data_IF_255453585522
#
_entry.id   IF_255453585522
#
_cell.length_a   1.000
_cell.length_b   1.000
_cell.length_c   1.000
_cell.angle_alpha   90.00
_cell.angle_beta   90.00
_cell.angle_gamma   90.00
#
_symmetry.space_group_name_H-M   'P 1'
#
loop_
_entity.id
_entity.type
_entity.pdbx_description
1 polymer ?
#
# COMPACT_ATOMS: atom_id res chain seq x y z
N UNK A 1 -35.55 75.05 -25.87
CA UNK A 1 -36.27 74.54 -24.69
C UNK A 1 -36.11 73.81 -23.46
N UNK A 2 -35.40 74.09 -22.91
CA UNK A 2 -35.63 73.42 -21.03
C UNK A 2 -35.72 72.30 -21.32
N UNK A 3 -34.66 71.25 -20.63
CA UNK A 3 -34.32 71.26 -18.91
C UNK A 3 -32.85 71.07 -18.75
N UNK A 4 -32.19 71.20 -17.70
CA UNK A 4 -30.86 71.23 -17.32
C UNK A 4 -31.47 69.88 -15.88
N UNK A 5 -30.82 68.71 -16.12
CA UNK A 5 -30.43 68.28 -14.89
C UNK A 5 -28.74 67.55 -14.51
N UNK A 6 -27.85 68.40 -14.21
CA UNK A 6 -27.25 68.12 -13.41
C UNK A 6 -27.11 66.73 -12.70
N UNK A 7 -25.49 65.92 -12.85
CA UNK A 7 -24.73 65.11 -12.41
C UNK A 7 -25.80 64.65 -10.39
N UNK A 8 -25.53 63.28 -10.36
CA UNK A 8 -25.68 62.50 -9.11
C UNK A 8 -24.34 61.44 -9.02
N UNK A 9 -23.37 61.59 -8.84
CA UNK A 9 -22.74 60.33 -8.84
C UNK A 9 -22.90 59.35 -7.14
N UNK A 10 -23.65 58.56 -7.59
CA UNK A 10 -24.02 57.31 -6.34
C UNK A 10 -23.24 56.15 -6.56
N UNK A 11 -22.24 56.59 -5.85
CA UNK A 11 -21.22 55.20 -5.10
C UNK A 11 -21.30 53.81 -4.70
N UNK A 12 -22.47 53.17 -5.69
CA UNK A 12 -22.64 51.99 -5.15
C UNK A 12 -21.63 50.79 -4.81
N UNK A 13 -21.48 50.80 -3.79
CA UNK A 13 -20.23 49.55 -3.45
C UNK A 13 -21.17 48.21 -3.55
N UNK A 14 -21.36 47.42 -4.24
CA UNK A 14 -22.23 46.10 -4.67
C UNK A 14 -21.62 45.38 -3.81
N UNK A 15 -22.03 45.25 -2.29
CA UNK A 15 -21.45 44.04 -0.94
C UNK A 15 -21.68 42.49 -1.63
N UNK A 16 -20.34 42.19 -2.10
CA UNK A 16 -20.75 40.76 -2.02
C UNK A 16 -20.61 40.39 -0.63
N UNK A 17 -21.60 39.85 -0.43
CA UNK A 17 -21.94 38.39 0.79
C UNK A 17 -21.03 37.31 0.13
N UNK A 18 -20.25 37.21 1.50
CA UNK A 18 -19.79 35.22 0.45
C UNK A 18 -20.41 34.87 1.05
N UNK A 19 -21.13 33.16 0.78
CA UNK A 19 -22.04 32.67 0.41
C UNK A 19 -21.84 32.14 2.21
N UNK A 20 -22.37 31.37 2.82
CA UNK A 20 -22.13 31.11 3.96
C UNK A 20 -21.05 29.87 3.58
N UNK A 21 -20.41 29.82 5.07
CA UNK A 21 -18.90 28.41 4.67
C UNK A 21 -19.75 27.54 4.69
N UNK A 22 -20.17 26.57 3.71
CA UNK A 22 -21.04 25.23 3.55
C UNK A 22 -19.62 24.49 4.17
N UNK A 23 -20.58 23.70 5.26
CA UNK A 23 -19.76 22.66 6.12
C UNK A 23 -18.29 22.31 5.57
N UNK A 24 -17.08 22.49 6.62
CA UNK A 24 -16.17 21.88 5.94
C UNK A 24 -16.29 20.41 6.09
N UNK A 25 -16.39 19.87 4.56
CA UNK A 25 -16.35 18.31 4.62
C UNK A 25 -15.19 18.36 5.03
N UNK A 26 -15.01 17.36 6.02
CA UNK A 26 -13.40 17.03 6.64
C UNK A 26 -12.67 16.09 5.79
N UNK A 27 -12.04 16.14 4.87
CA UNK A 27 -11.12 15.69 3.91
C UNK A 27 -10.51 14.75 5.16
N UNK A 28 -11.13 13.76 5.31
CA UNK A 28 -11.04 12.55 6.06
C UNK A 28 -9.64 12.21 5.41
N UNK A 29 -8.41 12.82 5.83
CA UNK A 29 -7.35 12.07 5.85
C UNK A 29 -7.19 10.34 5.70
N UNK A 30 -7.29 9.58 4.94
CA UNK A 30 -6.96 8.16 4.93
C UNK A 30 -5.90 7.94 5.48
N UNK A 31 -6.16 7.81 6.73
CA UNK A 31 -5.39 7.05 8.14
C UNK A 31 -4.77 5.96 7.46
N UNK A 32 -3.94 5.64 6.57
CA UNK A 32 -3.56 4.39 6.85
C UNK A 32 -3.10 3.49 7.86
N UNK A 33 -4.41 2.93 8.08
CA UNK A 33 -4.47 1.52 9.13
C UNK A 33 -3.80 -0.04 8.77
N UNK A 34 -3.01 0.00 7.74
CA UNK A 34 -3.51 -1.59 7.04
C UNK A 34 -1.88 -1.77 6.78
N UNK A 35 -1.73 -3.14 7.33
CA UNK A 35 -0.04 -3.70 7.06
C UNK A 35 0.27 -3.43 5.35
N UNK A 36 1.10 -3.13 4.79
CA UNK A 36 1.57 -2.85 3.70
C UNK A 36 2.87 -3.93 2.94
N UNK A 37 2.58 -4.23 1.69
CA UNK A 37 3.94 -4.60 0.95
C UNK A 37 4.15 -3.54 -0.71
N UNK A 38 5.27 -3.96 -0.53
CA UNK A 38 5.75 -3.61 -1.59
C UNK A 38 6.42 -5.15 -2.55
N UNK A 39 5.34 -5.31 -3.42
CA UNK A 39 5.95 -6.98 -4.35
C UNK A 39 6.99 -6.00 -5.23
N UNK A 40 7.93 -6.82 -5.69
CA UNK A 40 9.01 -6.51 -7.12
C UNK A 40 9.24 -7.85 -7.40
N UNK A 41 9.19 -7.98 -8.93
CA UNK A 41 9.43 -8.98 -9.47
C UNK A 41 11.22 -9.31 -9.80
N UNK A 42 11.28 -10.04 -9.43
CA UNK A 42 13.06 -10.21 -9.50
C UNK A 42 13.40 -11.15 -10.44
N UNK A 43 14.86 -10.79 -11.09
CA UNK A 43 15.58 -11.76 -12.02
C UNK A 43 16.22 -12.86 -10.23
N UNK A 44 16.41 -11.82 -9.07
CA UNK A 44 16.91 -12.16 -8.07
C UNK A 44 17.35 -11.34 -7.14
N UNK A 45 17.42 -12.00 -5.79
CA UNK A 45 17.55 -10.84 -5.10
C UNK A 45 18.23 -11.28 -3.90
N UNK A 46 19.38 -10.98 -2.88
CA UNK A 46 19.90 -10.81 -1.50
C UNK A 46 19.71 -10.08 -0.58
N UNK A 47 20.57 -10.43 0.36
CA UNK A 47 20.27 -9.82 1.64
C UNK A 47 21.65 -9.47 2.50
N UNK A 48 22.70 -8.43 2.93
CA UNK A 48 23.94 -7.81 3.11
C UNK A 48 23.36 -8.03 4.59
N UNK A 49 24.35 -8.32 5.59
CA UNK A 49 25.13 -7.83 7.03
C UNK A 49 25.81 -8.18 7.10
N UNK A 50 26.70 -6.72 7.30
CA UNK A 50 28.24 -6.91 7.56
C UNK A 50 29.22 -7.32 6.73
N UNK A 51 28.57 -7.14 5.39
CA UNK A 51 29.16 -7.41 4.29
C UNK A 51 29.26 -9.12 3.59
N UNK A 52 28.56 -9.57 4.23
CA UNK A 52 28.44 -10.95 4.04
C UNK A 52 27.09 -11.29 3.58
N UNK A 53 27.00 -12.08 2.84
CA UNK A 53 25.14 -12.80 2.24
C UNK A 53 24.61 -13.78 3.25
N UNK A 54 23.45 -12.76 3.71
CA UNK A 54 22.75 -13.96 4.59
C UNK A 54 21.11 -14.54 4.48
N UNK A 55 21.04 -14.61 3.00
CA UNK A 55 19.52 -14.99 2.84
C UNK A 55 19.74 -14.57 0.93
N UNK A 56 19.47 -15.60 0.19
CA UNK A 56 19.23 -15.29 -1.41
C UNK A 56 18.60 -15.72 -1.94
N UNK A 57 17.83 -15.48 -3.25
CA UNK A 57 16.74 -15.69 -4.21
C UNK A 57 17.58 -15.62 -5.43
N UNK A 58 16.88 -16.75 -6.57
CA UNK A 58 16.77 -16.79 -7.62
C UNK A 58 15.80 -15.97 -8.38
N UNK A 59 14.96 -16.30 -9.47
CA UNK A 59 13.63 -15.56 -10.13
C UNK A 59 12.80 -15.69 -8.68
N UNK A 60 12.03 -14.47 -9.09
CA UNK A 60 10.56 -14.54 -7.95
C UNK A 60 10.50 -13.01 -7.33
N UNK A 61 9.96 -13.55 -6.38
CA UNK A 61 9.59 -11.97 -5.88
C UNK A 61 10.71 -11.26 -4.16
N UNK A 62 10.49 -10.06 -4.80
CA UNK A 62 11.53 -9.79 -3.34
C UNK A 62 10.13 -8.57 -2.46
N UNK A 63 9.67 -8.58 -1.20
CA UNK A 63 8.48 -8.46 -0.85
C UNK A 63 9.35 -7.27 0.48
N UNK A 64 8.74 -6.32 0.46
CA UNK A 64 9.50 -4.91 1.71
C UNK A 64 7.93 -4.88 2.35
N UNK A 65 7.91 -5.45 3.63
CA UNK A 65 6.74 -5.60 4.51
C UNK A 65 7.11 -4.94 5.19
N UNK A 66 5.98 -3.79 5.27
CA UNK A 66 5.73 -3.01 6.70
C UNK A 66 4.45 -3.52 7.75
N UNK A 67 4.33 -3.27 9.14
CA UNK A 67 3.55 -3.54 9.87
C UNK A 67 2.96 -2.47 10.86
N UNK A 68 2.07 -2.22 10.02
CA UNK A 68 1.08 -0.86 11.53
C UNK A 68 0.62 -1.46 12.68
N UNK A 69 0.82 -0.78 13.80
CA UNK A 69 0.69 -0.69 14.94
C UNK A 69 -0.74 -1.47 15.21
N UNK A 70 -1.65 -1.27 14.53
CA UNK A 70 -3.13 -2.01 14.58
C UNK A 70 -3.52 -3.14 13.67
N UNK A 71 -2.82 -3.79 13.30
CA UNK A 71 -2.07 -4.64 12.06
C UNK A 71 -2.54 -5.95 12.87
N UNK A 72 -3.49 -7.21 12.42
CA UNK A 72 -3.77 -8.49 13.02
C UNK A 72 -3.77 -9.75 12.26
N UNK A 73 -3.84 -10.92 12.77
CA UNK A 73 -3.10 -11.96 11.90
C UNK A 73 -3.96 -11.90 10.64
N UNK A 74 -5.16 -11.46 10.45
CA UNK A 74 -5.91 -11.16 9.68
C UNK A 74 -5.49 -10.37 8.05
N UNK A 75 -4.63 -9.53 8.58
CA UNK A 75 -3.99 -8.64 7.98
C UNK A 75 -2.69 -9.55 6.90
N UNK A 76 -2.13 -10.47 7.94
CA UNK A 76 -0.91 -10.84 7.42
C UNK A 76 -1.65 -12.24 6.18
N UNK A 77 -2.62 -13.08 6.62
CA UNK A 77 -3.11 -13.64 6.16
C UNK A 77 -3.55 -13.24 4.64
N UNK A 78 -4.11 -12.22 4.82
CA UNK A 78 -4.87 -11.40 3.07
C UNK A 78 -3.04 -11.19 2.72
N UNK A 79 -2.28 -10.47 3.04
CA UNK A 79 -0.34 -10.04 2.94
C UNK A 79 -0.16 -11.05 2.05
N UNK A 80 -0.51 -12.91 2.84
CA UNK A 80 0.22 -13.74 2.58
C UNK A 80 -0.15 -14.15 1.17
N UNK A 81 -1.81 -14.51 1.43
CA UNK A 81 -2.34 -15.30 -0.04
C UNK A 81 -2.44 -13.97 -1.38
N UNK A 82 -2.05 -12.75 -1.08
CA UNK A 82 -1.89 -11.81 -2.29
C UNK A 82 -1.11 -11.90 -2.84
N UNK A 83 0.00 -11.95 -2.09
CA UNK A 83 1.43 -12.25 -2.73
C UNK A 83 1.81 -13.60 -2.98
N UNK A 84 1.51 -14.53 -2.81
CA UNK A 84 1.42 -15.97 -3.26
C UNK A 84 0.91 -16.13 -4.50
N UNK A 85 -0.66 -15.52 -4.74
CA UNK A 85 -1.39 -15.45 -5.61
C UNK A 85 -1.49 -14.73 -6.78
N UNK A 86 -0.74 -13.62 -6.80
CA UNK A 86 -0.68 -12.63 -8.01
C UNK A 86 -0.28 -13.08 -9.13
N UNK A 87 -0.68 -13.01 -10.37
CA UNK A 87 0.05 -13.84 -11.37
C UNK A 87 0.89 -12.37 -12.02
N UNK A 88 2.24 -12.42 -11.66
CA UNK A 88 2.92 -11.87 -11.99
C UNK A 88 4.05 -11.66 -13.12
N UNK A 89 3.79 -13.53 -13.87
CA UNK A 89 4.68 -13.93 -14.71
C UNK A 89 4.15 -14.25 -15.57
N UNK A 90 4.52 -14.46 -16.65
CA UNK A 90 4.44 -15.19 -18.47
C UNK A 90 4.28 -16.42 -17.95
N UNK A 91 3.47 -17.16 -18.74
CA UNK A 91 3.14 -18.32 -19.31
C UNK A 91 4.09 -18.95 -20.05
N UNK A 92 5.56 -19.80 -20.20
CA UNK A 92 5.62 -19.92 -21.42
C UNK A 92 5.25 -20.88 -22.42
N UNK A 93 4.51 -21.64 -21.89
CA UNK A 93 3.49 -22.86 -22.86
C UNK A 93 2.11 -22.09 -23.45
N UNK A 94 1.92 -20.86 -23.44
CA UNK A 94 0.65 -19.75 -24.01
C UNK A 94 1.03 -18.67 -24.77
N UNK A 95 2.52 -18.64 -23.70
CA UNK A 95 2.94 -16.55 -24.21
C UNK A 95 2.43 -15.83 -23.45
N UNK A 96 1.10 -16.23 -22.85
CA UNK A 96 0.28 -15.25 -22.33
C UNK A 96 0.96 -14.37 -21.02
N UNK A 97 1.18 -13.29 -20.81
CA UNK A 97 1.87 -12.31 -19.64
C UNK A 97 0.70 -12.27 -18.19
N UNK A 98 1.03 -12.06 -17.43
CA UNK A 98 0.08 -12.16 -16.30
C UNK A 98 -1.02 -13.36 -15.97
N UNK A 99 -0.09 -14.21 -16.32
CA UNK A 99 -0.73 -15.57 -16.17
C UNK A 99 -0.18 -16.95 -14.98
N UNK A 100 0.86 -16.44 -14.82
CA UNK A 100 1.08 -17.49 -13.27
C UNK A 100 1.93 -16.52 -12.36
N UNK A 101 1.53 -17.31 -11.17
CA UNK A 101 1.90 -16.93 -9.82
C UNK A 101 3.38 -17.52 -9.36
N UNK A 102 4.25 -17.06 -8.62
CA UNK A 102 5.58 -17.33 -8.24
C UNK A 102 5.16 -18.86 -7.77
N UNK A 103 4.25 -19.18 -6.94
CA UNK A 103 4.29 -20.51 -6.88
C UNK A 103 4.49 -21.75 -8.00
N UNK A 104 3.86 -21.23 -8.83
CA UNK A 104 3.20 -21.88 -10.39
C UNK A 104 4.79 -22.10 -11.06
N UNK A 105 5.56 -20.85 -11.00
CA UNK A 105 6.82 -20.82 -11.81
C UNK A 105 8.39 -21.90 -10.33
N UNK A 106 7.44 -22.28 -9.03
CA UNK A 106 8.51 -22.65 -8.56
C UNK A 106 10.18 -21.70 -8.30
N UNK A 107 9.64 -20.38 -7.69
CA UNK A 107 9.85 -19.34 -8.04
C UNK A 107 10.17 -19.29 -6.53
N UNK A 108 11.67 -18.12 -5.65
CA UNK A 108 11.85 -17.38 -4.48
C UNK A 108 10.85 -16.69 -3.81
N UNK A 109 10.64 -16.45 -2.81
CA UNK A 109 9.93 -14.86 -2.37
C UNK A 109 10.86 -14.19 -1.37
N UNK A 110 11.58 -13.43 -1.25
CA UNK A 110 12.72 -12.96 0.12
C UNK A 110 11.79 -11.95 0.73
N UNK A 111 11.17 -12.04 2.06
CA UNK A 111 10.45 -11.17 2.87
C UNK A 111 11.90 -10.20 3.11
N UNK A 112 11.59 -8.96 3.36
CA UNK A 112 12.20 -7.86 4.28
C UNK A 112 11.77 -7.22 5.37
N UNK A 113 11.90 -6.67 6.62
CA UNK A 113 10.90 -5.81 7.39
C UNK A 113 10.91 -4.76 7.17
N UNK A 114 10.35 -3.67 6.44
CA UNK A 114 10.25 -2.29 6.19
C UNK A 114 9.49 -1.45 6.47
N UNK A 115 9.39 -1.00 8.01
CA UNK A 115 8.78 -0.05 8.30
C UNK A 115 8.66 1.34 8.24
N UNK A 116 9.94 1.78 7.20
CA UNK A 116 9.84 3.11 6.24
C UNK A 116 8.95 3.09 5.42
N UNK A 117 7.80 1.85 5.04
CA UNK A 117 6.70 2.60 3.93
C UNK A 117 5.74 2.85 4.85
N UNK A 118 5.52 3.02 6.18
CA UNK A 118 4.78 4.15 6.60
C UNK A 118 4.89 5.56 6.64
N UNK A 119 6.63 5.94 6.65
CA UNK A 119 7.04 7.25 6.23
C UNK A 119 6.23 8.64 5.89
N UNK A 120 5.33 9.18 6.73
CA UNK A 120 5.13 10.56 6.47
C UNK A 120 5.30 11.77 6.85
N UNK A 121 5.60 12.58 5.66
CA UNK A 121 6.53 13.34 5.62
C UNK A 121 5.69 14.72 5.75
N UNK A 122 6.76 14.90 7.34
CA UNK A 122 6.49 16.76 8.25
C UNK A 122 7.39 17.35 7.60
N UNK A 123 6.94 18.46 6.12
CA UNK A 123 8.23 19.23 5.92
C UNK A 123 9.21 18.07 4.81
N UNK A 124 10.28 18.07 5.20
CA UNK A 124 11.31 16.63 4.20
C UNK A 124 11.82 15.66 5.73
N UNK A 125 11.27 15.93 6.98
CA UNK A 125 11.17 14.76 7.64
C UNK A 125 10.63 13.92 7.40
N UNK A 126 10.91 12.62 7.49
CA UNK A 126 9.83 11.63 7.94
C UNK A 126 9.26 11.44 9.36
N UNK A 127 8.20 10.74 9.45
CA UNK A 127 7.92 10.31 10.20
C UNK A 127 6.68 9.17 10.29
N UNK A 128 7.21 8.10 11.15
CA UNK A 128 7.21 6.74 11.06
C UNK A 128 6.16 6.67 12.10
N UNK A 129 5.43 7.38 13.07
CA UNK A 129 4.49 6.19 14.22
C UNK A 129 3.16 5.80 14.58
N UNK A 130 3.23 5.21 12.74
CA UNK A 130 2.00 4.27 12.64
C UNK A 130 2.58 3.18 12.70
N UNK A 131 3.74 2.75 12.49
CA UNK A 131 4.35 1.69 12.19
C UNK A 131 4.34 1.34 13.81
N UNK A 132 4.36 -0.71 13.42
CA UNK A 132 4.36 -1.31 14.75
C UNK A 132 5.87 -0.79 15.74
N UNK A 133 5.49 -1.19 16.65
CA UNK A 133 7.25 -0.99 17.62
C UNK A 133 7.76 -2.17 17.72
N UNK A 134 9.70 -2.13 17.38
CA UNK A 134 10.09 -3.23 17.39
C UNK A 134 9.49 -4.32 18.11
N UNK A 135 9.25 -3.97 19.56
CA UNK A 135 9.20 -5.31 20.37
C UNK A 135 7.70 -5.81 19.89
N UNK A 136 6.82 -5.40 19.68
CA UNK A 136 5.71 -5.98 18.66
C UNK A 136 6.19 -6.79 17.63
N UNK A 137 7.06 -5.45 16.83
CA UNK A 137 6.82 -5.91 15.15
C UNK A 137 7.59 -7.11 14.76
N UNK A 138 8.66 -7.53 15.61
CA UNK A 138 9.56 -8.58 15.66
C UNK A 138 8.79 -10.22 16.01
N UNK A 139 8.30 -10.39 16.57
CA UNK A 139 7.57 -11.76 16.77
C UNK A 139 6.32 -11.53 16.00
N UNK A 140 5.56 -10.91 15.36
CA UNK A 140 4.46 -10.24 14.18
C UNK A 140 5.24 -11.06 13.28
N UNK A 141 6.30 -9.76 12.77
CA UNK A 141 7.20 -10.91 10.93
C UNK A 141 7.66 -11.97 11.24
N UNK A 142 8.51 -12.81 12.31
CA UNK A 142 8.58 -14.24 12.94
C UNK A 142 7.01 -14.68 12.23
N UNK A 143 5.97 -14.33 12.77
CA UNK A 143 4.75 -15.15 12.34
C UNK A 143 4.33 -15.00 10.59
N UNK A 144 4.02 -14.01 10.44
CA UNK A 144 4.10 -13.68 9.01
C UNK A 144 5.28 -14.67 8.05
N UNK A 145 6.51 -14.58 8.32
CA UNK A 145 7.42 -15.39 7.29
C UNK A 145 6.90 -17.01 7.65
N UNK A 146 6.47 -17.37 8.52
CA UNK A 146 6.32 -18.86 9.10
C UNK A 146 5.15 -19.00 8.32
N UNK A 147 3.96 -18.08 8.40
CA UNK A 147 2.77 -18.12 7.49
C UNK A 147 2.95 -18.78 5.97
N UNK A 148 4.01 -17.68 5.63
CA UNK A 148 4.51 -17.94 3.84
C UNK A 148 4.94 -19.13 4.00
N UNK A 149 5.97 -19.45 4.76
CA UNK A 149 6.82 -21.13 4.95
C UNK A 149 5.38 -22.39 4.58
N UNK A 150 4.64 -22.26 5.64
CA UNK A 150 3.19 -22.92 5.44
C UNK A 150 2.43 -23.00 4.71
N UNK A 151 2.32 -22.44 3.64
CA UNK A 151 1.68 -21.72 2.68
C UNK A 151 2.13 -21.95 1.26
N UNK A 152 3.60 -22.09 0.93
CA UNK A 152 4.37 -22.22 0.23
C UNK A 152 5.38 -23.23 0.36
N UNK A 153 6.19 -22.95 0.64
CA UNK A 153 7.53 -24.11 0.92
C UNK A 153 8.18 -23.60 2.01
N UNK A 154 8.76 -24.11 3.04
CA UNK A 154 10.06 -23.59 4.16
C UNK A 154 11.47 -23.28 2.91
N UNK A 155 11.87 -23.95 1.95
CA UNK A 155 12.75 -23.97 0.91
C UNK A 155 12.77 -22.73 0.16
N UNK A 156 12.12 -22.71 -0.67
CA UNK A 156 11.47 -20.99 -0.88
C UNK A 156 11.32 -19.98 -0.74
N UNK A 157 10.63 -20.12 0.37
CA UNK A 157 10.83 -18.89 1.52
C UNK A 157 12.05 -18.54 2.25
N UNK A 158 12.14 -17.20 1.83
CA UNK A 158 13.34 -16.75 2.21
C UNK A 158 13.40 -15.15 2.91
N UNK A 159 14.25 -14.88 4.59
CA UNK A 159 14.10 -13.70 5.07
C UNK A 159 15.12 -13.17 5.15
N UNK A 160 15.32 -11.44 5.44
CA UNK A 160 16.07 -10.69 6.20
C UNK A 160 16.37 -11.03 7.35
N UNK A 161 17.44 -10.20 8.09
CA UNK A 161 17.52 -10.00 9.13
C UNK A 161 16.81 -9.06 9.91
N UNK A 162 15.50 -9.23 10.92
CA UNK A 162 14.73 -7.94 11.20
C UNK A 162 15.72 -7.17 12.12
N UNK A 163 15.99 -5.93 12.02
CA UNK A 163 16.21 -5.31 12.83
C UNK A 163 17.85 -4.79 12.38
N UNK A 164 17.97 -5.64 11.65
CA UNK A 164 19.74 -5.47 11.13
C UNK A 164 19.70 -4.26 10.41
N UNK A 165 21.01 -3.63 10.07
CA UNK A 165 21.34 -2.84 9.09
C UNK A 165 21.75 -3.38 7.83
N UNK A 166 20.87 -4.07 7.13
CA UNK A 166 20.79 -4.56 5.77
C UNK A 166 21.48 -4.06 4.38
N UNK A 167 21.97 -4.44 3.37
CA UNK A 167 21.91 -3.91 2.02
C UNK A 167 21.18 -5.31 1.35
N UNK A 168 20.27 -4.41 0.90
CA UNK A 168 19.53 -5.33 -0.31
C UNK A 168 19.98 -5.21 -1.47
N UNK A 169 20.26 -6.36 -2.10
CA UNK A 169 20.44 -6.14 -3.83
C UNK A 169 19.21 -7.00 -4.06
N UNK A 170 19.00 -6.20 -5.20
CA UNK A 170 18.31 -6.59 -6.50
C UNK A 170 18.19 -6.52 -7.59
N UNK A 171 17.88 -7.20 -8.70
CA UNK A 171 17.99 -7.25 -9.99
C UNK A 171 16.00 -7.47 -10.69
N UNK A 172 15.51 -6.00 -10.81
CA UNK A 172 14.13 -6.19 -10.88
C UNK A 172 14.11 -6.88 -12.17
N UNK A 173 13.26 -7.59 -12.20
CA UNK A 173 12.37 -7.86 -13.62
C UNK A 173 11.65 -7.29 -14.17
N UNK A 174 11.44 -6.65 -15.49
CA UNK A 174 10.30 -5.92 -16.02
C UNK A 174 11.05 -4.43 -16.34
N UNK A 175 11.11 -3.79 -15.24
CA UNK A 175 10.59 -3.88 -13.96
C UNK A 175 9.13 -3.93 -13.47
N UNK A 176 8.87 -4.72 -12.50
CA UNK A 176 7.17 -5.10 -12.02
C UNK A 176 6.98 -4.60 -10.78
N UNK A 177 6.49 -3.79 -10.35
CA UNK A 177 6.38 -3.25 -8.61
C UNK A 177 4.87 -3.15 -8.29
N UNK A 178 4.31 -3.57 -7.70
CA UNK A 178 3.01 -3.63 -6.77
C UNK A 178 2.92 -3.52 -5.27
N UNK A 179 1.80 -2.76 -5.15
CA UNK A 179 1.71 -1.98 -3.41
C UNK A 179 0.63 -2.62 -3.14
N UNK A 180 0.32 -3.25 -2.14
CA UNK A 180 -0.32 -4.03 -1.70
C UNK A 180 -0.79 -3.24 -0.11
N UNK A 181 -2.00 -3.36 0.00
CA UNK A 181 -2.55 -2.76 1.33
C UNK A 181 -3.45 -3.58 2.33
N UNK A 182 -3.80 -4.28 3.58
CA UNK A 182 -4.11 -5.04 3.64
C UNK A 182 -6.05 -5.18 3.77
N UNK A 183 -6.39 -3.56 4.50
CA UNK A 183 -7.67 -2.78 4.49
C UNK A 183 -7.79 -2.10 2.84
N UNK A 184 -8.34 -3.10 2.13
CA UNK A 184 -9.29 -2.12 0.96
C UNK A 184 -10.11 -0.98 1.30
N UNK A 185 -9.68 -0.12 0.17
CA UNK A 185 -10.62 1.31 0.34
C UNK A 185 -12.04 0.97 -0.13
N UNK A 186 -12.54 0.79 0.45
CA UNK A 186 -14.49 0.29 0.38
C UNK A 186 -14.83 2.08 -0.66
N UNK A 187 -14.59 2.09 -2.02
CA UNK A 187 -15.18 3.10 -2.69
C UNK A 187 -16.32 2.31 -3.39
N UNK A 188 -16.60 1.16 -3.12
CA UNK A 188 -17.59 0.69 -4.21
C UNK A 188 -18.78 0.27 -3.59
N UNK A 189 -19.13 0.43 -2.34
CA UNK A 189 -20.34 0.01 -1.62
C UNK A 189 -21.51 0.79 -1.47
N UNK A 190 -21.50 1.96 -2.16
CA UNK A 190 -22.40 3.42 -1.82
C UNK A 190 -23.03 3.59 -3.07
N UNK A 191 -23.50 2.74 -3.78
CA UNK A 191 -24.37 3.17 -5.16
C UNK A 191 -25.56 2.27 -4.90
N UNK A 192 -25.98 1.52 -4.59
CA UNK A 192 -26.87 0.20 -4.80
C UNK A 192 -27.90 0.67 -3.30
N UNK A 193 -27.76 1.10 -2.95
CA UNK A 193 -28.96 1.03 -1.45
C UNK A 193 -29.87 2.55 -1.69
N UNK A 194 -30.87 2.92 -2.38
CA UNK A 194 -31.58 3.82 -2.55
C UNK A 194 -32.84 3.28 -3.37
N UNK A 195 -34.55 3.03 -3.30
CA UNK A 195 -35.00 3.21 -2.04
C UNK A 195 -35.92 1.94 -2.50
N UNK A 196 -36.82 1.03 -1.52
CA UNK A 196 -38.10 0.34 -1.34
C UNK A 196 -39.30 1.15 -1.72
N UNK A 197 -39.73 1.21 -2.86
CA UNK A 197 -41.48 1.00 -2.53
C UNK A 197 -41.80 2.79 -1.96
N UNK A 198 -42.53 3.40 -3.03
CA UNK A 198 -44.15 4.08 -2.73
C UNK A 198 -45.07 3.80 -3.67
N UNK A 199 -45.83 2.76 -2.53
CA UNK A 199 -47.18 1.80 -3.16
C UNK A 199 -48.39 3.56 -3.16
N UNK A 200 -49.26 3.51 -4.25
CA UNK A 200 -50.54 4.16 -4.08
C UNK A 200 -50.79 5.20 -3.82
N UNK A 201 -51.68 6.20 -4.48
CA UNK A 201 -52.84 6.22 -5.08
C UNK A 201 -53.26 7.06 -6.22
#
# INVERSE_FOLDING_TARGET
MYCLSTLSLCSGRVRFSPPPRSAATKRRRLQIRAMRAVVQRVASASVEVEGRTVSEIGPGLLVLVGIHDSDTDSDADYICRKVLNMRLFTNESTGRGWDQNVMQKNYGVLLVSQFTLYGILKGNKPDFHVAMPPQKAKPFYESLVERFRKTYSPDAVKDGIFGAMMKVNLVNDGPVTMQLDSLQSTRNAETTAEEPGKSGK
#
